data_IF_055606133196
#
_entry.id   IF_055606133196
#
_cell.length_a   1.000
_cell.length_b   1.000
_cell.length_c   1.000
_cell.angle_alpha   90.00
_cell.angle_beta   90.00
_cell.angle_gamma   90.00
#
_symmetry.space_group_name_H-M   'P 1'
#
loop_
_entity.id
_entity.type
_entity.pdbx_description
1 polymer ?
#
# COMPACT_ATOMS: atom_id res chain seq x y z
N UNK A 1 0.35 9.75 26.25
CA UNK A 1 -0.04 8.55 25.39
C UNK A 1 0.17 7.29 26.22
N UNK A 2 -0.77 6.40 26.47
CA UNK A 2 -0.79 4.76 26.56
C UNK A 2 -0.04 4.02 25.50
N UNK A 3 1.08 3.73 25.43
CA UNK A 3 1.55 2.63 24.58
C UNK A 3 0.81 1.16 25.10
N UNK A 4 0.23 0.58 23.90
CA UNK A 4 -0.29 -0.69 24.00
C UNK A 4 0.38 -2.26 24.41
N UNK A 5 0.25 -2.25 25.16
CA UNK A 5 0.98 -3.68 25.24
C UNK A 5 -0.22 -5.42 24.47
N UNK A 6 -1.27 -4.41 23.85
CA UNK A 6 -1.92 -5.42 22.79
C UNK A 6 -0.68 -6.25 21.71
N UNK A 7 -0.82 -7.36 21.72
CA UNK A 7 -0.03 -7.69 20.55
C UNK A 7 -0.54 -7.69 19.36
N UNK A 8 0.44 -7.40 18.28
CA UNK A 8 0.08 -7.11 16.97
C UNK A 8 -0.83 -5.21 17.05
N UNK A 9 -0.85 -4.38 17.64
CA UNK A 9 -1.58 -3.02 18.03
C UNK A 9 -0.24 -2.34 18.03
N UNK A 10 0.08 -1.83 17.45
CA UNK A 10 0.82 -0.68 17.02
C UNK A 10 1.14 0.55 17.25
N UNK A 11 2.12 1.51 18.24
CA UNK A 11 1.30 2.51 17.98
C UNK A 11 3.31 3.38 18.63
N UNK A 12 3.36 4.28 17.84
CA UNK A 12 4.74 4.95 17.35
C UNK A 12 4.68 6.10 18.33
N UNK A 13 5.87 6.09 18.78
CA UNK A 13 5.88 7.90 19.77
C UNK A 13 6.30 8.94 18.55
N UNK A 14 5.79 10.25 18.79
CA UNK A 14 5.59 11.31 17.77
C UNK A 14 7.48 11.45 17.59
N UNK A 15 8.29 11.37 18.85
CA UNK A 15 10.02 11.60 17.91
C UNK A 15 10.38 10.58 17.16
N UNK A 16 9.55 9.70 16.72
CA UNK A 16 10.26 8.61 15.35
C UNK A 16 9.62 9.78 14.19
N UNK A 17 8.35 10.43 13.97
CA UNK A 17 8.30 11.49 13.04
C UNK A 17 9.23 12.40 13.01
N UNK A 18 9.95 12.68 13.90
CA UNK A 18 11.49 13.53 13.85
C UNK A 18 12.26 13.29 13.42
N UNK A 19 12.88 11.87 13.47
CA UNK A 19 13.93 11.21 12.89
C UNK A 19 13.48 10.51 11.62
N UNK A 20 12.42 10.38 11.49
CA UNK A 20 12.00 10.40 9.96
C UNK A 20 12.08 11.63 8.82
N UNK A 21 11.90 12.50 9.76
CA UNK A 21 12.69 14.24 8.94
C UNK A 21 13.52 14.39 8.48
N UNK A 22 14.33 13.98 9.94
CA UNK A 22 16.07 14.40 10.34
C UNK A 22 16.36 13.61 8.95
N UNK A 23 16.05 12.17 9.03
CA UNK A 23 16.63 11.16 7.23
C UNK A 23 16.10 12.27 6.16
N UNK A 24 15.26 12.72 5.88
CA UNK A 24 14.99 14.03 4.46
C UNK A 24 13.49 13.21 4.14
N UNK A 25 12.77 12.14 4.88
CA UNK A 25 11.38 12.09 4.20
C UNK A 25 10.18 13.04 4.45
N UNK A 26 9.76 12.94 3.24
CA UNK A 26 9.06 14.23 3.26
C UNK A 26 7.67 13.79 2.91
N UNK A 27 7.64 12.41 2.18
CA UNK A 27 5.47 11.89 2.17
C UNK A 27 5.98 10.69 2.55
N UNK A 28 4.84 10.69 3.03
CA UNK A 28 4.53 9.07 4.20
C UNK A 28 3.25 8.16 3.35
N UNK A 29 2.94 6.96 3.10
CA UNK A 29 2.08 5.87 2.51
C UNK A 29 1.43 5.39 3.59
N UNK A 30 0.29 5.76 3.96
CA UNK A 30 -0.22 5.32 5.16
C UNK A 30 -1.44 4.41 5.36
N UNK A 31 -1.57 3.52 4.15
CA UNK A 31 -2.86 2.65 4.19
C UNK A 31 -2.03 1.18 4.14
N UNK A 32 -2.18 0.70 4.84
CA UNK A 32 -1.74 -0.60 5.21
C UNK A 32 -2.79 -1.28 6.61
N UNK A 33 -2.44 -2.29 6.51
CA UNK A 33 -3.50 -3.26 7.49
C UNK A 33 -2.89 -2.91 9.33
N UNK A 34 -2.32 -2.20 9.67
CA UNK A 34 -2.11 -1.47 11.17
C UNK A 34 -2.66 -0.18 10.85
N UNK A 35 -3.09 0.35 10.28
CA UNK A 35 -3.46 2.07 10.47
C UNK A 35 -4.55 1.71 10.97
N UNK A 36 -5.91 1.00 11.64
CA UNK A 36 -6.86 0.81 12.37
C UNK A 36 -6.29 0.52 13.96
N UNK A 37 -5.10 -0.08 14.11
CA UNK A 37 -4.91 -0.39 15.41
C UNK A 37 -5.41 0.49 16.96
N UNK A 38 -5.32 1.46 16.36
CA UNK A 38 -6.28 2.55 17.28
C UNK A 38 -7.47 3.26 16.81
N UNK A 39 -8.24 2.57 16.26
CA UNK A 39 -9.51 3.09 15.69
C UNK A 39 -9.35 4.10 14.53
N UNK A 40 -10.72 4.18 14.29
CA UNK A 40 -10.72 6.09 13.55
C UNK A 40 -9.97 7.47 14.17
N UNK A 41 -10.12 7.14 15.56
CA UNK A 41 -9.42 8.16 16.19
C UNK A 41 -7.63 8.08 16.05
N UNK A 42 -6.75 7.05 16.10
CA UNK A 42 -5.66 6.51 15.54
C UNK A 42 -5.24 6.79 14.59
N UNK A 43 -5.79 7.04 13.45
CA UNK A 43 -6.20 7.60 12.08
C UNK A 43 -6.20 9.12 12.04
N UNK A 44 -6.67 9.75 12.72
CA UNK A 44 -6.67 11.36 12.85
C UNK A 44 -5.73 12.10 13.56
N UNK A 45 -5.42 10.83 14.51
CA UNK A 45 -4.37 11.32 15.66
C UNK A 45 -2.82 11.21 14.88
N UNK A 46 -3.17 10.19 13.79
CA UNK A 46 -1.94 9.57 12.80
C UNK A 46 -1.17 11.50 12.00
N UNK A 47 -2.76 11.38 11.15
CA UNK A 47 -2.31 12.14 10.13
C UNK A 47 -2.25 13.68 10.60
N UNK A 48 -2.64 14.27 11.91
CA UNK A 48 -2.11 15.06 12.97
C UNK A 48 -1.13 15.39 13.00
N UNK A 49 -0.56 14.08 13.43
CA UNK A 49 1.08 14.48 13.93
C UNK A 49 2.19 14.71 12.59
N UNK A 50 1.65 13.45 11.91
CA UNK A 50 2.42 13.86 10.26
C UNK A 50 2.75 15.33 9.85
N UNK A 51 1.27 16.12 9.91
CA UNK A 51 1.42 17.30 9.42
C UNK A 51 2.10 17.77 10.03
N UNK A 52 1.75 17.77 11.47
CA UNK A 52 2.52 19.08 12.51
C UNK A 52 4.18 18.45 12.20
N UNK A 53 4.18 17.90 11.62
CA UNK A 53 5.83 17.24 11.29
C UNK A 53 5.93 17.51 10.17
N UNK A 54 5.08 18.08 9.48
CA UNK A 54 5.64 18.45 8.15
C UNK A 54 5.92 17.11 7.11
N UNK A 55 5.04 16.25 6.82
CA UNK A 55 4.88 15.15 6.62
C UNK A 55 3.62 15.45 5.17
N UNK A 56 4.05 15.38 4.27
CA UNK A 56 2.68 15.15 3.25
C UNK A 56 2.12 13.46 3.06
N UNK A 57 0.81 13.19 3.34
CA UNK A 57 0.39 11.74 3.98
C UNK A 57 -0.65 11.51 2.32
N UNK A 58 -0.76 9.68 2.47
CA UNK A 58 -1.29 9.28 1.27
C UNK A 58 -1.82 7.85 1.86
N UNK A 59 -3.46 8.07 1.35
CA UNK A 59 -3.81 6.61 1.76
C UNK A 59 -4.88 6.33 2.72
N UNK A 60 -5.10 7.27 3.89
CA UNK A 60 -5.56 7.77 5.06
C UNK A 60 -6.03 8.83 5.04
N UNK A 61 -7.68 8.99 5.17
CA UNK A 61 -8.20 11.13 5.24
C UNK A 61 -8.88 11.06 6.84
N UNK A 62 -9.06 12.24 6.89
CA UNK A 62 -9.70 12.82 7.93
C UNK A 62 -11.07 13.32 7.54
N UNK A 63 -11.36 13.61 6.06
CA UNK A 63 -12.95 13.75 5.64
C UNK A 63 -12.63 12.84 4.25
N UNK A 64 -14.39 13.04 4.18
CA UNK A 64 -14.08 12.27 2.29
C UNK A 64 -13.91 13.31 1.21
N UNK A 65 -13.95 15.03 1.62
CA UNK A 65 -13.07 15.52 0.87
C UNK A 65 -11.51 15.55 0.75
N UNK A 66 -10.83 15.51 1.67
CA UNK A 66 -9.53 14.86 1.52
C UNK A 66 -9.54 13.93 0.86
N UNK A 67 -10.36 12.55 0.90
CA UNK A 67 -10.31 11.74 0.21
C UNK A 67 -10.21 11.55 -1.35
N UNK A 68 -11.39 12.46 -1.56
CA UNK A 68 -11.52 12.92 -2.98
C UNK A 68 -10.57 13.63 -3.60
N UNK A 69 -9.51 14.70 -3.17
CA UNK A 69 -8.75 15.65 -3.66
C UNK A 69 -7.08 14.09 -3.95
N UNK A 70 -6.85 14.44 -5.52
CA UNK A 70 -5.80 13.88 -5.67
C UNK A 70 -4.51 14.34 -4.67
N UNK A 71 -3.58 13.35 -4.38
CA UNK A 71 -2.28 13.66 -3.97
C UNK A 71 -1.31 13.63 -5.31
N UNK A 72 -1.01 15.11 -5.77
CA UNK A 72 -0.35 15.40 -6.66
C UNK A 72 0.75 16.94 -6.45
N UNK A 73 2.37 16.23 -6.63
CA UNK A 73 3.07 16.77 -6.32
C UNK A 73 4.13 16.91 -7.63
N UNK A 74 4.37 18.48 -8.00
CA UNK A 74 5.30 19.11 -8.56
C UNK A 74 6.90 19.10 -8.63
N UNK A 75 7.63 18.07 -8.53
CA UNK A 75 9.03 17.88 -8.49
C UNK A 75 9.50 18.23 -9.84
N UNK A 76 10.87 19.84 -9.67
CA UNK A 76 11.10 19.90 -11.01
C UNK A 76 10.90 19.73 -12.08
N UNK A 77 9.25 20.18 -12.25
CA UNK A 77 8.57 20.63 -13.21
C UNK A 77 7.66 19.10 -13.92
N UNK A 78 7.90 18.19 -12.60
CA UNK A 78 6.99 16.90 -13.57
C UNK A 78 5.97 16.87 -12.20
N UNK A 79 5.07 16.66 -12.75
CA UNK A 79 3.41 16.44 -12.10
C UNK A 79 3.27 14.75 -11.32
N UNK A 80 3.89 14.78 -10.32
CA UNK A 80 3.89 13.23 -9.61
C UNK A 80 2.75 13.09 -8.95
N UNK A 81 1.62 12.18 -9.63
CA UNK A 81 0.51 11.74 -8.34
C UNK A 81 0.76 10.60 -7.72
N UNK A 82 0.86 10.51 -6.31
CA UNK A 82 0.88 8.96 -5.47
C UNK A 82 -0.72 8.93 -5.22
N UNK A 83 -0.50 7.31 -5.14
CA UNK A 83 -2.12 6.59 -4.36
C UNK A 83 -1.80 5.41 -4.35
N UNK A 84 -1.78 5.45 -2.69
CA UNK A 84 -1.68 3.99 -1.77
C UNK A 84 -3.01 3.74 -1.58
N UNK A 85 -3.62 2.06 -1.54
CA UNK A 85 -3.99 1.49 -0.84
C UNK A 85 -3.73 -0.31 -0.10
N UNK A 86 -4.50 -0.26 0.27
CA UNK A 86 -3.98 -1.36 1.35
C UNK A 86 -5.51 -2.66 1.11
N UNK A 87 -5.10 -3.62 1.17
CA UNK A 87 -5.87 -4.91 1.27
C UNK A 87 -6.76 -5.00 2.65
N UNK A 88 -6.19 -4.25 3.64
CA UNK A 88 -7.35 -4.29 4.72
C UNK A 88 -6.82 -3.83 5.83
N UNK A 89 -7.32 -3.77 6.85
CA UNK A 89 -6.74 -3.39 8.36
C UNK A 89 -6.96 -3.93 9.68
N UNK A 90 -6.97 -4.82 9.01
CA UNK A 90 -6.75 -5.97 10.29
C UNK A 90 -8.23 -5.93 11.31
N UNK A 91 -9.37 -5.49 10.79
CA UNK A 91 -10.05 -5.34 11.26
C UNK A 91 -11.32 -7.02 12.02
N UNK A 92 -10.84 -7.92 11.06
CA UNK A 92 -11.58 -9.30 11.45
C UNK A 92 -10.84 -9.59 12.77
N UNK A 93 -9.15 -9.14 12.99
CA UNK A 93 -8.07 -9.66 13.93
C UNK A 93 -8.62 -9.18 14.88
N UNK A 94 -9.01 -7.68 15.20
CA UNK A 94 -9.27 -6.76 15.91
C UNK A 94 -10.08 -6.48 16.62
N UNK A 95 -10.94 -7.02 15.67
CA UNK A 95 -12.26 -6.71 16.06
C UNK A 95 -13.21 -4.95 15.73
N UNK A 96 -12.12 -4.21 14.53
CA UNK A 96 -12.27 -3.05 14.63
C UNK A 96 -12.44 -2.86 13.03
N UNK A 97 -13.42 -2.25 12.90
CA UNK A 97 -14.20 -1.91 11.62
C UNK A 97 -14.89 -0.10 11.14
N UNK A 98 -14.35 -0.12 10.13
CA UNK A 98 -13.81 1.28 9.71
C UNK A 98 -15.85 1.91 9.55
N UNK A 99 -16.14 2.52 10.47
CA UNK A 99 -17.52 3.14 10.24
C UNK A 99 -17.58 3.68 9.33
N UNK A 100 -16.33 4.92 8.79
CA UNK A 100 -16.38 5.78 7.93
C UNK A 100 -15.43 5.30 6.22
N UNK A 101 -15.89 4.37 5.76
CA UNK A 101 -14.73 3.87 4.10
C UNK A 101 -14.30 4.91 4.07
N UNK A 102 -14.63 6.19 3.90
CA UNK A 102 -13.80 7.23 3.44
C UNK A 102 -12.02 7.31 3.93
N UNK A 103 -12.06 6.64 5.07
CA UNK A 103 -10.49 7.11 5.89
C UNK A 103 -9.85 5.91 5.51
N UNK A 104 -9.73 5.00 4.76
CA UNK A 104 -8.70 4.29 4.52
C UNK A 104 -8.83 3.75 2.75
N UNK A 105 -8.03 4.05 1.82
CA UNK A 105 -8.45 3.54 0.68
C UNK A 105 -7.66 2.25 0.86
N UNK A 106 -9.23 1.06 0.28
CA UNK A 106 -9.05 -0.61 0.28
C UNK A 106 -9.37 -0.78 -0.97
N UNK A 107 -8.40 -1.91 -1.24
CA UNK A 107 -8.79 -2.16 -2.18
C UNK A 107 -9.95 -3.51 -2.33
N UNK A 108 -10.15 -3.89 -1.50
CA UNK A 108 -11.11 -5.25 -1.25
C UNK A 108 -12.02 -5.13 0.22
N UNK A 109 -12.99 -5.34 0.28
CA UNK A 109 -14.08 -5.38 1.61
C UNK A 109 -13.15 -5.67 2.93
N UNK A 110 -13.18 -5.16 4.15
CA UNK A 110 -12.76 -5.67 5.12
C UNK A 110 -12.73 -7.10 5.89
N UNK A 111 -14.31 -7.02 5.90
CA UNK A 111 -14.94 -8.54 6.97
C UNK A 111 -15.06 -9.72 5.78
N UNK A 112 -15.32 -9.41 4.49
CA UNK A 112 -15.82 -10.54 3.60
C UNK A 112 -15.27 -11.33 3.00
N UNK A 113 -14.37 -10.52 2.28
CA UNK A 113 -13.41 -12.05 2.11
C UNK A 113 -12.46 -12.48 2.82
N UNK A 114 -12.15 -14.03 2.80
CA UNK A 114 -11.13 -14.41 3.23
C UNK A 114 -10.22 -13.05 3.33
N UNK A 115 -9.69 -12.79 3.89
CA UNK A 115 -8.67 -11.71 4.37
C UNK A 115 -7.43 -12.66 4.69
N UNK A 116 -8.00 -13.68 4.57
CA UNK A 116 -7.59 -15.72 4.46
C UNK A 116 -6.44 -15.59 3.30
N UNK A 117 -7.04 -14.89 2.24
CA UNK A 117 -5.62 -15.05 1.39
C UNK A 117 -4.39 -15.11 2.04
N UNK A 118 -4.21 -13.98 3.15
CA UNK A 118 -2.74 -14.45 3.75
C UNK A 118 -3.06 -15.73 5.05
N UNK A 119 -4.08 -16.73 4.72
CA UNK A 119 -4.17 -17.64 5.54
C UNK A 119 -4.61 -19.17 4.56
N UNK A 120 -4.20 -18.85 3.43
CA UNK A 120 -4.03 -19.97 2.96
C UNK A 120 -2.41 -20.74 2.49
N UNK A 121 -3.05 -22.13 3.13
CA UNK A 121 -1.53 -22.64 2.94
C UNK A 121 -0.57 -22.90 1.88
N UNK A 122 -0.90 -22.96 0.82
CA UNK A 122 -0.72 -23.27 -0.66
C UNK A 122 -0.83 -22.14 -1.67
N UNK A 123 0.28 -22.12 -2.42
CA UNK A 123 0.39 -21.07 -3.87
C UNK A 123 -0.82 -21.99 -4.75
N UNK A 124 -1.02 -22.80 -4.80
CA UNK A 124 -2.24 -23.03 -5.69
C UNK A 124 -3.67 -22.61 -4.85
N UNK A 125 -3.91 -22.46 -3.51
CA UNK A 125 -5.13 -22.28 -2.84
C UNK A 125 -5.50 -21.17 -3.71
N UNK A 126 -4.37 -20.15 -3.07
CA UNK A 126 -3.96 -18.42 -3.28
C UNK A 126 -4.34 -18.25 -4.89
N UNK A 127 -3.66 -19.08 -5.99
CA UNK A 127 -4.18 -18.62 -7.29
C UNK A 127 -5.75 -19.05 -7.75
N UNK A 128 -6.54 -20.37 -7.39
CA UNK A 128 -7.56 -20.40 -7.22
C UNK A 128 -8.62 -19.47 -6.40
N UNK A 129 -8.53 -19.27 -5.60
CA UNK A 129 -9.45 -18.12 -4.78
C UNK A 129 -9.08 -16.55 -5.58
N UNK A 130 -8.10 -16.16 -5.85
CA UNK A 130 -7.70 -14.87 -6.71
C UNK A 130 -8.81 -14.88 -7.88
N UNK A 131 -8.58 -15.98 -8.89
CA UNK A 131 -9.46 -15.93 -9.55
C UNK A 131 -10.70 -15.96 -9.49
N UNK A 132 -11.36 -16.53 -8.48
CA UNK A 132 -12.38 -16.47 -7.77
C UNK A 132 -13.17 -15.48 -8.03
N UNK A 133 -12.36 -14.36 -7.15
CA UNK A 133 -12.66 -13.32 -6.54
C UNK A 133 -12.38 -12.23 -7.25
N UNK A 134 -11.96 -12.07 -8.56
CA UNK A 134 -11.68 -10.91 -8.88
C UNK A 134 -11.72 -11.07 -10.92
N UNK A 135 -12.23 -12.04 -10.74
CA UNK A 135 -12.67 -12.30 -12.33
C UNK A 135 -14.55 -12.43 -12.37
N UNK A 136 -15.00 -13.43 -11.46
CA UNK A 136 -16.74 -13.61 -11.85
C UNK A 136 -17.13 -14.21 -9.82
N UNK A 137 -18.87 -14.28 -10.10
CA UNK A 137 -19.40 -14.68 -8.78
C UNK A 137 -19.64 -13.81 -8.07
N UNK A 138 -20.38 -14.08 -7.01
CA UNK A 138 -20.86 -13.21 -5.72
C UNK A 138 -19.68 -12.23 -4.97
N UNK A 139 -18.18 -12.81 -5.04
CA UNK A 139 -17.04 -12.68 -4.07
C UNK A 139 -16.97 -11.35 -5.18
N UNK A 140 -16.84 -11.36 -7.02
CA UNK A 140 -16.24 -10.28 -7.28
C UNK A 140 -17.00 -9.41 -7.49
N UNK A 141 -18.46 -9.38 -7.08
CA UNK A 141 -19.80 -8.46 -7.10
C UNK A 141 -19.31 -7.58 -5.85
N UNK A 142 -18.69 -8.23 -4.54
CA UNK A 142 -18.18 -7.59 -3.36
C UNK A 142 -16.83 -6.54 -3.57
N UNK A 143 -15.73 -7.10 -4.60
CA UNK A 143 -14.82 -6.23 -4.35
C UNK A 143 -15.26 -5.40 -5.66
N UNK A 144 -15.79 -5.91 -6.73
CA UNK A 144 -16.18 -4.70 -7.79
C UNK A 144 -16.03 -2.94 -7.56
N UNK A 145 -16.78 -2.81 -6.34
CA UNK A 145 -16.80 -1.58 -5.78
C UNK A 145 -15.20 -0.80 -5.30
N UNK A 146 -14.47 -1.52 -5.08
CA UNK A 146 -13.27 -1.27 -4.42
C UNK A 146 -12.17 -1.18 -5.90
N UNK A 147 -12.47 -2.17 -6.70
CA UNK A 147 -11.67 -2.23 -8.17
C UNK A 147 -12.23 -0.95 -8.76
N UNK A 148 -13.31 -0.72 -8.99
CA UNK A 148 -14.19 0.74 -9.71
C UNK A 148 -13.82 2.04 -9.09
N UNK A 149 -13.53 2.01 -8.02
CA UNK A 149 -12.85 3.22 -7.28
C UNK A 149 -11.20 3.47 -7.26
N UNK A 150 -10.25 2.34 -7.21
CA UNK A 150 -9.41 2.26 -7.70
C UNK A 150 -8.63 2.71 -8.73
N UNK A 151 -9.67 1.66 -9.80
CA UNK A 151 -9.84 2.31 -11.13
C UNK A 151 -9.91 3.95 -11.66
N UNK A 152 -11.05 4.55 -10.90
CA UNK A 152 -11.38 5.92 -10.92
C UNK A 152 -10.02 7.04 -10.71
N UNK A 153 -9.97 6.40 -9.41
CA UNK A 153 -8.56 7.04 -9.00
C UNK A 153 -7.30 7.70 -9.99
N UNK A 154 -6.82 6.22 -10.28
CA UNK A 154 -5.62 5.82 -11.19
C UNK A 154 -5.78 7.07 -12.39
N UNK A 155 -7.15 6.74 -13.35
CA UNK A 155 -7.75 7.63 -14.73
C UNK A 155 -7.80 9.15 -14.24
N UNK A 156 -8.06 9.07 -12.93
CA UNK A 156 -7.96 11.24 -12.58
C UNK A 156 -6.76 11.40 -12.41
N UNK A 157 -5.79 10.69 -11.41
CA UNK A 157 -4.32 10.96 -11.27
C UNK A 157 -3.66 11.19 -12.90
N UNK A 158 -4.02 10.10 -13.92
CA UNK A 158 -3.25 10.21 -15.27
C UNK A 158 -4.03 11.35 -15.95
N UNK A 159 -5.14 11.80 -15.67
CA UNK A 159 -5.25 12.71 -16.47
C UNK A 159 -4.96 14.00 -16.36
N UNK A 160 -4.67 14.51 -14.91
CA UNK A 160 -4.22 15.75 -13.61
C UNK A 160 -2.27 15.62 -13.81
N UNK A 161 -1.88 14.52 -13.54
CA UNK A 161 -0.77 14.25 -13.36
C UNK A 161 0.25 13.69 -14.63
N UNK A 162 1.76 13.64 -15.00
CA UNK A 162 2.48 13.36 -16.24
C UNK A 162 2.65 12.03 -15.33
N UNK A 163 2.80 11.81 -14.62
CA UNK A 163 3.11 10.38 -14.44
C UNK A 163 2.55 9.73 -12.67
N UNK A 164 1.90 8.81 -13.01
CA UNK A 164 1.07 8.01 -11.70
C UNK A 164 2.22 6.92 -10.96
N UNK A 165 2.44 7.09 -9.62
CA UNK A 165 2.82 6.09 -9.14
C UNK A 165 1.61 5.40 -7.79
N UNK A 166 1.48 3.73 -7.84
CA UNK A 166 1.00 3.29 -7.40
C UNK A 166 1.31 2.70 -6.02
N UNK A 167 0.92 2.49 -4.69
CA UNK A 167 1.72 2.12 -3.86
C UNK A 167 0.37 1.03 -3.08
N UNK A 168 1.02 -0.16 -3.21
CA UNK A 168 0.06 -1.29 -2.48
C UNK A 168 0.53 -2.06 -1.35
N UNK A 169 -0.56 -1.92 -0.37
CA UNK A 169 -0.07 -3.09 0.99
C UNK A 169 -0.98 -4.33 0.51
N UNK A 170 -0.24 -5.25 -0.04
CA UNK A 170 -1.04 -6.05 -0.15
C UNK A 170 -0.26 -7.81 -0.17
N UNK A 171 -0.70 -8.86 -0.49
CA UNK A 171 0.02 -9.89 -0.91
C UNK A 171 0.26 -10.59 0.54
N UNK A 172 0.87 -11.24 0.49
CA UNK A 172 0.92 -13.25 2.00
C UNK A 172 1.82 -12.12 2.68
N UNK A 173 2.10 -12.26 3.75
CA UNK A 173 3.08 -12.30 4.61
C UNK A 173 4.30 -13.03 4.55
N UNK A 174 5.54 -13.25 4.86
CA UNK A 174 7.17 -13.42 5.20
C UNK A 174 6.88 -14.92 3.61
N UNK A 175 6.50 -14.52 2.44
CA UNK A 175 6.35 -15.56 1.26
C UNK A 175 6.87 -14.45 0.14
N UNK A 176 8.47 -15.37 -0.27
CA UNK A 176 9.47 -14.74 -1.15
C UNK A 176 9.06 -14.93 -2.07
N UNK A 177 7.83 -15.59 -2.88
CA UNK A 177 7.89 -16.12 -4.44
C UNK A 177 6.13 -14.21 -4.42
N UNK A 178 6.27 -14.20 -5.37
CA UNK A 178 5.23 -12.98 -5.77
C UNK A 178 3.64 -13.57 -5.61
N UNK A 179 2.70 -13.82 -4.65
CA UNK A 179 1.68 -14.48 -5.06
C UNK A 179 1.15 -13.98 -6.05
N UNK A 180 -0.21 -14.71 -6.57
CA UNK A 180 -1.00 -14.66 -7.79
C UNK A 180 -2.00 -13.34 -7.74
N UNK A 181 -2.10 -12.47 -6.32
CA UNK A 181 -2.99 -12.03 -5.92
C UNK A 181 -1.61 -10.63 -6.30
N UNK A 182 -1.26 -10.34 -6.13
CA UNK A 182 -0.54 -9.37 -6.07
C UNK A 182 0.02 -9.18 -7.75
N UNK A 183 0.45 -10.33 -7.90
CA UNK A 183 0.32 -10.37 -9.88
C UNK A 183 -0.86 -10.00 -10.93
N UNK A 184 -2.06 -10.31 -10.17
CA UNK A 184 -3.36 -9.55 -10.31
C UNK A 184 -3.51 -8.32 -10.45
N UNK A 185 -3.78 -8.14 -9.27
CA UNK A 185 -3.38 -6.85 -8.98
C UNK A 185 -2.94 -5.15 -9.44
N UNK A 186 -1.42 -6.20 -10.17
CA UNK A 186 -0.58 -5.00 -10.26
C UNK A 186 -0.61 -5.03 -12.00
N UNK A 187 -1.77 -6.21 -12.54
CA UNK A 187 -1.72 -6.10 -14.16
C UNK A 187 -2.75 -5.46 -14.11
N UNK A 188 -3.99 -5.41 -13.00
CA UNK A 188 -5.28 -4.36 -13.24
C UNK A 188 -4.41 -2.80 -13.67
N UNK A 189 -4.17 -2.46 -12.01
CA UNK A 189 -3.50 -1.32 -11.56
C UNK A 189 -2.63 -0.81 -13.18
N UNK A 190 -1.89 -1.76 -13.93
CA UNK A 190 -1.34 -1.53 -15.21
C UNK A 190 -2.49 -0.68 -16.16
N UNK A 191 -3.20 -1.50 -16.34
CA UNK A 191 -4.29 -1.05 -16.94
C UNK A 191 -5.06 0.05 -17.01
N UNK A 192 -5.54 0.15 -15.95
CA UNK A 192 -5.74 1.38 -15.95
C UNK A 192 -4.83 2.95 -15.63
N UNK A 193 -3.84 2.72 -16.36
CA UNK A 193 -3.32 3.49 -16.18
C UNK A 193 -1.64 4.48 -15.62
N UNK A 194 -1.87 3.54 -14.36
CA UNK A 194 -0.61 3.79 -13.19
C UNK A 194 0.64 3.74 -14.36
N UNK A 195 1.79 4.32 -14.14
CA UNK A 195 3.10 4.48 -14.35
C UNK A 195 3.93 3.52 -14.07
N UNK A 196 3.64 3.11 -12.82
CA UNK A 196 4.74 1.92 -12.16
C UNK A 196 3.63 1.70 -10.82
N UNK A 197 4.19 0.49 -10.28
CA UNK A 197 3.68 -0.04 -8.82
C UNK A 197 5.10 -0.48 -8.30
N UNK A 198 4.37 -0.28 -7.00
CA UNK A 198 5.71 -0.41 -5.55
C UNK A 198 4.73 -0.96 -4.50
N UNK A 199 4.82 -2.44 -4.42
CA UNK A 199 4.20 -3.09 -3.41
C UNK A 199 4.96 -3.04 -2.00
N UNK A 200 4.24 -3.52 -0.91
CA UNK A 200 4.87 -3.41 0.48
C UNK A 200 3.82 -4.85 1.44
N UNK A 201 4.56 -5.29 2.57
CA UNK A 201 3.34 -5.69 3.21
C UNK A 201 4.12 -7.39 3.42
N UNK A 202 4.79 -7.83 2.67
CA UNK A 202 5.28 -9.31 2.55
C UNK A 202 6.61 -9.18 3.93
N UNK A 203 7.14 -8.00 4.16
CA UNK A 203 8.60 -7.84 5.04
C UNK A 203 9.49 -8.23 4.57
N UNK A 204 9.35 -8.85 3.40
CA UNK A 204 10.72 -9.17 2.60
C UNK A 204 11.22 -9.02 1.52
N UNK A 205 12.24 -8.65 0.65
CA UNK A 205 12.36 -8.23 -0.44
C UNK A 205 11.85 -9.34 -1.44
N UNK A 206 10.34 -9.15 -2.04
CA UNK A 206 10.05 -9.80 -3.39
C UNK A 206 10.67 -9.38 -4.66
N UNK A 207 10.88 -9.82 -5.45
CA UNK A 207 11.24 -9.43 -7.52
C UNK A 207 10.22 -8.44 -7.40
N UNK A 208 11.66 -7.66 -8.56
CA UNK A 208 11.20 -6.64 -9.72
C UNK A 208 11.02 -7.12 -11.16
N UNK A 209 9.57 -6.82 -11.28
CA UNK A 209 9.30 -7.55 -12.71
C UNK A 209 9.42 -6.36 -13.69
N UNK A 210 9.74 -6.72 -15.12
CA UNK A 210 9.41 -5.68 -16.17
C UNK A 210 9.06 -5.99 -17.11
N UNK A 211 7.92 -6.05 -17.56
CA UNK A 211 6.78 -6.23 -18.60
C UNK A 211 7.30 -6.14 -20.32
N UNK A 212 7.24 -6.86 -21.33
CA UNK A 212 7.47 -6.53 -22.43
C UNK A 212 7.88 -5.06 -23.12
N UNK A 213 6.77 -4.14 -22.35
CA UNK A 213 6.39 -2.74 -22.91
C UNK A 213 7.25 -1.82 -21.75
N UNK A 214 7.98 -2.33 -21.25
CA UNK A 214 8.95 -1.75 -20.24
C UNK A 214 8.39 -1.04 -18.48
N UNK A 215 6.97 -1.76 -18.75
CA UNK A 215 6.19 -1.42 -17.55
C UNK A 215 7.41 -2.24 -16.50
N UNK A 216 7.27 -1.43 -15.06
CA UNK A 216 8.13 -1.63 -13.97
C UNK A 216 7.20 -1.78 -12.91
N UNK A 217 7.28 -3.03 -12.49
CA UNK A 217 6.62 -3.68 -11.08
C UNK A 217 7.36 -4.30 -9.83
N UNK A 218 7.59 -3.14 -8.50
CA UNK A 218 8.39 -3.88 -7.66
C UNK A 218 6.91 -4.20 -6.88
N UNK A 219 7.15 -5.38 -6.08
CA UNK A 219 6.43 -6.51 -5.14
C UNK A 219 6.85 -6.08 -3.93
N UNK A 220 7.60 -5.89 -3.47
CA UNK A 220 7.69 -5.70 -1.65
C UNK A 220 10.06 -5.41 -2.00
N UNK A 221 10.02 -4.07 -0.75
CA UNK A 221 11.27 -3.47 -0.65
C UNK A 221 11.44 -3.99 0.49
N UNK A 222 10.87 -4.84 1.16
CA UNK A 222 10.86 -5.23 2.55
C UNK A 222 10.87 -4.26 3.72
N UNK A 223 11.20 -4.63 5.09
CA UNK A 223 11.54 -3.73 6.36
C UNK A 223 12.27 -2.59 5.89
N UNK A 224 11.88 -1.58 6.72
CA UNK A 224 12.27 -0.11 6.32
C UNK A 224 13.32 -0.46 7.36
N UNK A 225 12.52 -0.81 8.76
CA UNK A 225 13.37 -0.68 10.28
C UNK A 225 12.89 -2.10 10.63
N UNK A 226 13.56 -3.29 11.25
CA UNK A 226 13.07 -4.27 11.62
C UNK A 226 14.30 -4.64 12.99
N UNK A 227 13.21 -4.89 14.53
CA UNK A 227 13.86 -5.43 15.58
C UNK A 227 14.36 -6.89 15.21
N UNK A 228 15.99 -7.22 15.06
CA UNK A 228 16.29 -8.34 14.77
C UNK A 228 15.89 -9.27 15.50
N UNK A 229 15.68 -9.48 16.75
CA UNK A 229 15.31 -9.91 17.81
C UNK A 229 14.27 -11.00 18.01
N UNK A 230 13.12 -10.43 17.14
CA UNK A 230 11.66 -10.92 17.26
C UNK A 230 11.77 -12.08 16.37
N UNK A 231 12.10 -11.65 14.58
CA UNK A 231 11.80 -12.46 13.48
C UNK A 231 13.02 -13.27 13.10
N UNK A 232 14.45 -13.79 14.14
CA UNK A 232 15.14 -14.75 13.69
C UNK A 232 14.67 -15.73 14.03
N UNK A 233 14.11 -15.85 15.21
CA UNK A 233 14.08 -17.42 15.94
C UNK A 233 12.92 -18.12 15.12
N UNK A 234 11.81 -17.14 14.62
CA UNK A 234 10.18 -17.56 13.72
C UNK A 234 10.23 -18.34 12.15
N UNK A 235 11.33 -17.72 11.55
CA UNK A 235 11.53 -17.53 9.96
C UNK A 235 12.28 -18.25 9.84
N UNK A 236 12.10 -19.41 9.14
CA UNK A 236 13.43 -19.67 8.24
C UNK A 236 14.05 -19.62 7.06
N UNK A 237 14.02 -18.36 6.33
CA UNK A 237 14.56 -17.95 5.81
C UNK A 237 15.40 -16.33 5.43
N UNK A 238 16.23 -16.04 5.15
CA UNK A 238 17.06 -14.85 5.19
C UNK A 238 16.10 -13.30 5.40
N UNK A 239 15.90 -13.45 6.03
CA UNK A 239 15.72 -12.09 7.48
C UNK A 239 15.15 -11.24 6.89
N UNK A 240 14.04 -10.93 7.39
CA UNK A 240 13.19 -9.51 7.65
C UNK A 240 14.06 -7.75 7.84
N UNK A 241 14.97 -8.77 8.10
CA UNK A 241 16.55 -7.53 8.33
C UNK A 241 16.74 -6.67 6.70
N UNK A 242 16.76 -6.93 6.16
CA UNK A 242 16.64 -6.76 4.73
C UNK A 242 16.54 -5.66 4.29
N UNK A 243 16.75 -4.78 3.73
CA UNK A 243 15.30 -3.80 2.97
C UNK A 243 16.09 -3.81 1.77
N UNK A 244 14.91 -2.77 0.46
CA UNK A 244 16.26 -2.11 -0.57
C UNK A 244 15.60 -0.69 -0.84
N UNK A 245 15.97 0.04 -1.50
CA UNK A 245 15.82 1.68 -1.66
C UNK A 245 15.73 1.75 -3.20
N UNK A 246 14.28 1.79 -3.40
CA UNK A 246 14.12 1.64 -4.75
C UNK A 246 14.37 3.79 -5.20
N UNK A 247 15.05 3.65 -6.39
CA UNK A 247 15.83 5.06 -7.02
C UNK A 247 14.91 5.56 -8.34
N UNK A 248 13.97 6.14 -8.52
CA UNK A 248 13.49 6.59 -9.78
C UNK A 248 13.83 7.87 -10.28
N UNK A 249 14.37 7.98 -11.06
CA UNK A 249 14.65 9.07 -12.30
C UNK A 249 13.55 9.62 -12.99
N UNK A 250 12.86 10.49 -12.98
CA UNK A 250 12.24 10.76 -13.98
C UNK A 250 12.96 12.40 -14.68
N UNK A 251 12.62 12.16 -16.29
CA UNK A 251 13.17 13.09 -17.12
C UNK A 251 12.01 13.77 -18.52
N UNK A 252 12.01 14.40 -19.18
CA UNK A 252 10.99 15.12 -19.86
C UNK A 252 11.75 14.74 -20.90
N UNK A 253 11.52 14.12 -22.37
CA UNK A 253 11.79 14.17 -23.61
C UNK A 253 11.30 15.29 -23.94
N UNK A 254 12.12 15.87 -24.86
CA UNK A 254 11.67 16.97 -26.61
C UNK A 254 10.36 17.16 -26.72
N UNK A 255 9.76 16.12 -26.89
CA UNK A 255 8.40 15.41 -27.18
C UNK A 255 7.03 15.55 -26.25
N UNK A 256 7.89 16.10 -24.92
CA UNK A 256 7.00 16.14 -23.85
C UNK A 256 6.53 14.72 -23.10
N UNK A 257 6.84 13.67 -23.16
CA UNK A 257 7.10 12.27 -22.80
C UNK A 257 7.87 12.55 -21.74
N UNK A 258 6.96 11.81 -20.61
CA UNK A 258 7.71 11.37 -19.25
C UNK A 258 8.83 10.23 -19.83
N UNK A 259 10.06 9.85 -19.39
CA UNK A 259 11.25 9.01 -19.45
C UNK A 259 11.94 8.98 -17.95
N UNK A 260 11.62 6.78 -17.71
CA UNK A 260 12.33 6.61 -16.52
C UNK A 260 14.02 6.90 -16.67
#
# INVERSE_FOLDING_TARGET
>A
MKFTHERYCFNTPESYLSALKECGFNLLTLANNHCMDRDEQGIINTLKNCHKAGFDTVGIYASAEERDTLFIKEIDGIRVAFINYTYGTNAFAHHRFLKHPYMVNLSQPEETLPGSIHLLNSYEQIGSEVERIYTHGKDFELVKPYLDQLESDIRRAKAAADYVIVIMHNGSQYIREVDPYSLLLADKIKQFGANIIIGHHQHLIQSCLTDRDGYFKIFCLGNFMCDGKIEADDFYFDSPLFNAVFHLSLSRRDDGTIQE
#
